data_IF_223279734493
#
_entry.id   IF_223279734493
#
_cell.length_a   1.000
_cell.length_b   1.000
_cell.length_c   1.000
_cell.angle_alpha   90.00
_cell.angle_beta   90.00
_cell.angle_gamma   90.00
#
_symmetry.space_group_name_H-M   'P 1'
#
loop_
_entity.id
_entity.type
_entity.pdbx_description
1 polymer ?
#
# COMPACT_ATOMS: atom_id res chain seq x y z
N UNK A 1 -9.64 -0.43 -11.64
CA UNK A 1 -10.40 0.86 -11.89
C UNK A 1 -9.85 2.12 -12.69
N UNK A 2 -9.15 2.50 -11.56
CA UNK A 2 -8.10 3.52 -12.26
C UNK A 2 -7.29 3.74 -13.82
N UNK A 3 -7.05 2.44 -13.54
CA UNK A 3 -6.55 1.89 -14.83
C UNK A 3 -7.27 2.28 -16.24
N UNK A 4 -8.41 1.76 -15.51
CA UNK A 4 -9.34 1.86 -16.70
C UNK A 4 -9.84 3.48 -17.14
N UNK A 5 -10.29 4.22 -15.90
CA UNK A 5 -10.26 5.65 -16.19
C UNK A 5 -9.54 6.54 -16.54
N UNK A 6 -8.11 6.15 -16.45
CA UNK A 6 -6.87 6.36 -17.40
C UNK A 6 -7.02 6.26 -19.06
N UNK A 7 -7.21 4.95 -19.20
CA UNK A 7 -7.48 4.61 -20.42
C UNK A 7 -8.38 5.22 -21.23
N UNK A 8 -9.58 6.15 -20.93
CA UNK A 8 -10.90 6.26 -21.62
C UNK A 8 -10.11 8.05 -21.46
N UNK A 9 -9.00 8.45 -21.40
CA UNK A 9 -8.65 9.61 -21.27
C UNK A 9 -7.56 9.64 -22.52
N UNK A 10 -6.81 8.93 -23.42
CA UNK A 10 -5.66 7.97 -24.03
C UNK A 10 -6.65 8.42 -25.48
N UNK A 11 -6.23 9.45 -25.94
CA UNK A 11 -6.81 9.90 -27.09
C UNK A 11 -6.09 8.47 -28.49
N UNK A 12 -5.34 8.09 -28.10
CA UNK A 12 -4.71 6.58 -28.77
C UNK A 12 -5.66 5.28 -29.07
N UNK A 13 -6.20 5.01 -28.08
CA UNK A 13 -7.51 4.22 -27.42
C UNK A 13 -9.15 4.67 -27.74
N UNK A 14 -9.06 4.45 -29.45
CA UNK A 14 -10.60 5.38 -29.79
C UNK A 14 -11.68 4.11 -29.25
N UNK A 15 -11.34 3.02 -28.83
CA UNK A 15 -12.56 2.07 -28.24
C UNK A 15 -12.96 1.74 -27.19
N UNK A 16 -11.90 2.80 -26.44
CA UNK A 16 -12.60 3.47 -24.49
C UNK A 16 -12.38 4.76 -24.88
N UNK A 17 -13.81 5.43 -25.09
CA UNK A 17 -13.88 7.06 -25.52
C UNK A 17 -13.71 7.33 -24.00
N UNK A 18 -14.06 8.90 -23.96
CA UNK A 18 -13.91 9.69 -22.32
C UNK A 18 -15.47 9.21 -21.52
N UNK A 19 -15.53 8.78 -20.56
CA UNK A 19 -16.68 8.75 -19.93
C UNK A 19 -17.09 9.86 -19.08
N UNK A 20 -18.69 9.32 -19.35
CA UNK A 20 -19.94 10.45 -18.76
C UNK A 20 -19.22 10.56 -17.47
N UNK A 21 -19.76 11.70 -16.62
CA UNK A 21 -19.76 12.07 -15.43
C UNK A 21 -20.42 10.84 -14.11
N UNK A 22 -22.01 9.99 -14.81
CA UNK A 22 -22.09 9.14 -14.09
C UNK A 22 -21.32 8.09 -14.33
N UNK A 23 -20.82 7.66 -15.24
CA UNK A 23 -20.15 6.32 -15.46
C UNK A 23 -18.17 6.37 -14.51
N UNK A 24 -17.57 7.50 -15.08
CA UNK A 24 -16.99 7.96 -13.40
C UNK A 24 -17.24 7.78 -12.15
N UNK A 25 -18.35 8.51 -11.92
CA UNK A 25 -19.23 8.34 -10.19
C UNK A 25 -19.12 6.87 -9.58
N UNK A 26 -19.92 6.27 -10.60
CA UNK A 26 -19.87 4.84 -10.30
C UNK A 26 -18.45 3.72 -10.16
N UNK A 27 -17.69 4.06 -11.13
CA UNK A 27 -16.35 3.68 -10.89
C UNK A 27 -15.82 4.55 -9.72
N UNK A 28 -15.76 5.25 -9.05
CA UNK A 28 -15.03 6.22 -8.04
C UNK A 28 -15.46 5.23 -6.61
N UNK A 29 -17.18 5.56 -7.07
CA UNK A 29 -18.01 4.80 -5.86
C UNK A 29 -17.59 3.48 -5.44
N UNK A 30 -17.21 2.26 -6.89
CA UNK A 30 -16.57 0.94 -6.29
C UNK A 30 -15.28 0.84 -5.55
N UNK A 31 -14.71 2.22 -5.78
CA UNK A 31 -13.17 1.87 -4.66
C UNK A 31 -13.67 2.41 -3.88
N UNK A 32 -14.12 3.67 -3.51
CA UNK A 32 -14.43 4.18 -2.29
C UNK A 32 -15.34 3.55 -1.33
N UNK A 33 -16.70 2.67 -1.74
CA UNK A 33 -17.52 1.67 -1.06
C UNK A 33 -16.86 0.64 -0.67
N UNK A 34 -15.39 -0.08 -1.44
CA UNK A 34 -15.28 -1.39 -1.50
C UNK A 34 -15.32 -2.45 0.10
N UNK A 35 -16.03 -2.97 0.77
CA UNK A 35 -16.43 -3.26 1.79
C UNK A 35 -16.14 -5.26 1.57
N UNK A 36 -16.24 -5.65 2.90
CA UNK A 36 -15.94 -6.97 3.17
C UNK A 36 -16.91 -7.70 2.23
N UNK A 37 -18.05 -7.55 2.21
CA UNK A 37 -18.86 -8.61 0.98
C UNK A 37 -18.35 -8.49 0.43
N UNK A 38 -17.84 -7.30 -0.81
CA UNK A 38 -17.08 -7.03 -1.80
C UNK A 38 -16.18 -8.23 -2.22
N UNK A 39 -15.47 -8.10 -0.84
CA UNK A 39 -14.13 -9.23 -0.81
C UNK A 39 -14.35 -10.79 -0.93
N UNK A 40 -15.08 -10.76 0.26
CA UNK A 40 -15.94 -12.73 -0.06
C UNK A 40 -16.78 -12.72 -1.43
N UNK A 41 -17.35 -11.79 -2.02
CA UNK A 41 -17.61 -11.98 -3.89
C UNK A 41 -16.60 -12.50 -4.58
N UNK A 42 -15.64 -11.78 -4.75
CA UNK A 42 -14.31 -12.06 -5.55
C UNK A 42 -13.81 -13.43 -5.08
N UNK A 43 -13.69 -13.81 -3.44
CA UNK A 43 -13.20 -14.99 -3.29
C UNK A 43 -14.23 -16.08 -4.12
N UNK A 44 -15.45 -15.78 -3.94
CA UNK A 44 -16.50 -17.21 -4.61
C UNK A 44 -16.28 -17.33 -5.76
N UNK A 45 -15.70 -15.67 -6.63
CA UNK A 45 -15.77 -16.12 -8.02
C UNK A 45 -14.34 -16.74 -8.21
N UNK A 46 -13.29 -16.88 -7.39
CA UNK A 46 -11.81 -17.03 -7.16
C UNK A 46 -11.74 -18.71 -7.04
N UNK A 47 -13.20 -19.25 -6.75
CA UNK A 47 -13.63 -20.55 -5.98
C UNK A 47 -13.29 -21.10 -7.65
N UNK A 48 -13.91 -20.34 -8.76
CA UNK A 48 -14.10 -21.26 -10.21
C UNK A 48 -13.05 -20.83 -10.82
N UNK A 49 -12.59 -19.62 -10.57
CA UNK A 49 -11.74 -19.15 -11.66
C UNK A 49 -9.73 -19.63 -11.63
N UNK A 50 -10.20 -20.00 -10.48
CA UNK A 50 -8.43 -20.39 -9.85
C UNK A 50 -7.45 -19.18 -9.88
N UNK A 51 -8.57 -18.13 -10.13
CA UNK A 51 -7.05 -16.94 -10.13
C UNK A 51 -7.64 -15.48 -9.94
N UNK A 52 -6.47 -14.95 -8.80
CA UNK A 52 -6.92 -14.01 -7.83
C UNK A 52 -7.31 -12.63 -9.09
N UNK A 53 -6.69 -12.31 -9.64
CA UNK A 53 -6.61 -10.80 -10.43
C UNK A 53 -7.85 -11.29 -11.18
N UNK A 54 -7.93 -12.45 -12.14
CA UNK A 54 -8.76 -12.66 -13.34
C UNK A 54 -10.66 -12.76 -11.95
N UNK A 55 -10.47 -12.36 -10.97
CA UNK A 55 -11.78 -12.95 -9.79
C UNK A 55 -12.07 -11.42 -9.96
N UNK A 56 -11.34 -10.47 -9.42
CA UNK A 56 -11.45 -9.13 -9.41
C UNK A 56 -11.93 -8.75 -10.68
N UNK A 57 -11.25 -9.18 -12.02
CA UNK A 57 -11.82 -8.48 -13.14
C UNK A 57 -13.37 -8.98 -13.09
N UNK A 58 -13.79 -10.40 -13.14
CA UNK A 58 -14.95 -10.74 -13.48
C UNK A 58 -16.37 -9.91 -12.11
N UNK A 59 -15.45 -9.12 -11.14
CA UNK A 59 -16.46 -8.21 -9.97
C UNK A 59 -16.41 -7.18 -10.59
N UNK A 60 -15.50 -6.62 -10.80
CA UNK A 60 -15.87 -5.42 -11.92
C UNK A 60 -16.65 -6.09 -13.04
N UNK A 61 -16.64 -6.11 -13.81
CA UNK A 61 -17.62 -6.82 -14.51
C UNK A 61 -19.07 -7.00 -14.53
N UNK A 62 -19.30 -7.51 -12.62
CA UNK A 62 -20.59 -7.63 -12.63
C UNK A 62 -21.12 -6.08 -12.00
N UNK A 63 -20.17 -5.51 -11.38
CA UNK A 63 -20.22 -3.82 -10.78
C UNK A 63 -20.77 -3.21 -11.82
N UNK A 64 -20.57 -3.66 -13.34
CA UNK A 64 -20.75 -2.15 -14.01
C UNK A 64 -21.89 -2.69 -14.89
N UNK A 65 -22.12 -3.78 -15.16
CA UNK A 65 -23.49 -4.73 -15.58
C UNK A 65 -24.27 -3.45 -16.43
N UNK A 66 -24.74 -2.51 -15.48
CA UNK A 66 -26.33 -2.20 -15.24
C UNK A 66 -25.64 -0.94 -15.79
N UNK A 67 -24.53 -0.47 -16.17
CA UNK A 67 -24.42 0.66 -17.03
C UNK A 67 -23.67 0.65 -18.49
N UNK A 68 -24.53 0.71 -19.07
CA UNK A 68 -24.79 0.83 -20.91
C UNK A 68 -23.13 1.23 -20.95
N UNK A 69 -22.54 2.19 -20.75
CA UNK A 69 -21.41 2.97 -21.25
C UNK A 69 -20.32 1.81 -21.19
N UNK A 70 -19.68 1.41 -19.19
CA UNK A 70 -19.21 0.85 -18.83
C UNK A 70 -19.20 -0.64 -19.33
N UNK A 71 -20.42 -1.32 -19.76
CA UNK A 71 -20.69 -2.55 -19.67
C UNK A 71 -20.40 -2.63 -21.48
N UNK A 72 -20.34 -1.82 -22.21
CA UNK A 72 -20.23 -1.95 -23.38
C UNK A 72 -18.19 -1.98 -23.99
N UNK A 73 -17.49 -1.82 -22.66
CA UNK A 73 -15.92 -1.43 -22.69
C UNK A 73 -15.08 -2.40 -21.59
N UNK A 74 -16.56 -3.27 -21.24
CA UNK A 74 -15.90 -4.15 -19.85
C UNK A 74 -14.84 -5.24 -20.41
N UNK A 75 -14.63 -5.06 -21.41
CA UNK A 75 -13.35 -6.04 -22.16
C UNK A 75 -11.58 -5.49 -21.54
N UNK A 76 -11.90 -4.27 -21.29
CA UNK A 76 -11.10 -3.24 -21.31
C UNK A 76 -10.16 -2.87 -19.75
N UNK A 77 -11.11 -3.71 -19.20
CA UNK A 77 -10.89 -3.50 -17.73
C UNK A 77 -9.32 -3.83 -17.07
N UNK A 78 -9.04 -4.98 -17.95
CA UNK A 78 -7.74 -5.44 -17.69
C UNK A 78 -6.82 -5.81 -18.80
N UNK A 79 -6.86 -4.90 -19.76
CA UNK A 79 -6.19 -4.25 -20.90
C UNK A 79 -4.86 -3.70 -20.46
N UNK A 80 -4.31 -4.45 -21.78
CA UNK A 80 -2.41 -3.76 -21.87
C UNK A 80 -2.27 -3.95 -20.36
N UNK A 81 -2.50 -5.21 -19.55
CA UNK A 81 -1.56 -5.26 -18.21
C UNK A 81 -1.61 -6.97 -17.70
N UNK A 82 -0.88 -7.17 -17.33
CA UNK A 82 -0.56 -8.73 -16.93
C UNK A 82 -1.21 -8.65 -15.19
N UNK A 83 -1.74 -9.73 -14.71
CA UNK A 83 -1.62 -9.90 -13.08
C UNK A 83 -0.91 -9.34 -12.36
N UNK A 84 0.64 -9.72 -12.53
CA UNK A 84 1.42 -8.89 -11.76
C UNK A 84 1.65 -7.27 -11.59
N UNK A 85 1.56 -7.08 -12.76
CA UNK A 85 1.15 -5.67 -12.80
C UNK A 85 0.14 -4.62 -11.82
N UNK A 86 -0.93 -5.36 -11.83
CA UNK A 86 -2.15 -4.52 -10.71
C UNK A 86 -1.05 -5.36 -9.32
N UNK A 87 -1.05 -6.43 -8.93
CA UNK A 87 -0.57 -7.17 -7.76
C UNK A 87 0.68 -6.51 -7.03
N UNK A 88 1.46 -5.93 -7.91
CA UNK A 88 2.18 -5.10 -7.40
C UNK A 88 2.51 -4.07 -6.86
N UNK A 89 1.19 -3.25 -7.67
CA UNK A 89 1.04 -1.98 -7.37
C UNK A 89 -0.04 -2.20 -6.43
N UNK A 90 -0.56 -2.90 -6.03
CA UNK A 90 -1.54 -3.33 -4.86
C UNK A 90 -0.86 -3.65 -3.67
N UNK A 91 0.32 -4.43 -3.52
CA UNK A 91 0.58 -4.62 -2.60
C UNK A 91 1.75 -3.28 -2.17
N UNK A 92 2.18 -2.27 -3.46
CA UNK A 92 2.90 -1.36 -2.87
C UNK A 92 2.26 -0.24 -2.41
N UNK A 93 1.07 -0.22 -2.43
CA UNK A 93 -0.16 0.54 -1.74
C UNK A 93 -0.60 0.59 -0.13
N UNK A 94 -0.28 -0.97 -0.18
CA UNK A 94 -0.85 -1.48 1.03
C UNK A 94 -0.08 -1.17 1.87
N UNK A 95 1.67 -1.38 1.42
CA UNK A 95 2.81 -1.19 2.52
C UNK A 95 2.83 0.27 2.44
N UNK A 96 2.59 0.81 1.68
CA UNK A 96 2.79 2.67 1.97
C UNK A 96 1.34 2.96 3.33
N UNK A 97 0.32 2.31 2.58
CA UNK A 97 -0.82 2.56 3.93
C UNK A 97 -0.16 2.18 5.02
N UNK A 98 0.23 1.12 5.12
CA UNK A 98 0.28 0.72 6.23
C UNK A 98 1.69 1.31 7.21
N UNK A 99 2.54 1.51 6.23
CA UNK A 99 3.81 2.31 7.07
C UNK A 99 3.23 3.83 7.43
N UNK A 100 2.74 4.73 6.94
CA UNK A 100 1.67 5.76 7.11
C UNK A 100 0.81 5.70 8.14
N UNK A 101 -0.10 4.96 8.53
CA UNK A 101 -1.13 4.70 9.10
C UNK A 101 -1.23 3.68 10.85
N UNK A 102 -0.04 3.25 10.63
CA UNK A 102 0.21 2.20 11.49
C UNK A 102 1.76 2.44 11.74
N UNK A 103 2.74 1.83 11.20
CA UNK A 103 4.24 1.34 11.32
C UNK A 103 4.71 2.69 12.16
N UNK A 104 4.89 4.20 11.41
CA UNK A 104 5.05 5.06 11.78
C UNK A 104 4.79 5.18 13.31
N UNK A 105 3.14 5.81 13.37
CA UNK A 105 2.99 6.10 14.66
C UNK A 105 3.20 5.32 15.49
N UNK A 106 3.12 4.14 15.68
CA UNK A 106 3.31 3.06 16.75
C UNK A 106 5.04 3.25 17.22
N UNK A 107 5.64 3.67 15.75
CA UNK A 107 7.29 3.83 15.84
C UNK A 107 7.64 5.43 16.66
N UNK A 108 6.60 6.15 16.26
CA UNK A 108 6.89 7.80 17.45
C UNK A 108 6.30 7.65 18.77
N UNK A 109 5.27 6.54 19.05
CA UNK A 109 4.83 6.29 20.59
C UNK A 109 6.15 5.76 20.77
N UNK A 110 6.63 5.04 20.33
CA UNK A 110 7.51 4.04 21.31
C UNK A 110 8.81 4.97 21.67
N UNK A 111 9.45 5.80 20.37
CA UNK A 111 10.48 6.68 20.49
C UNK A 111 9.97 7.95 22.06
N UNK A 112 8.39 8.28 21.69
CA UNK A 112 8.25 8.99 22.61
C UNK A 112 8.20 8.37 24.56
N UNK A 113 7.57 7.31 24.44
CA UNK A 113 7.72 6.92 25.77
C UNK A 113 9.12 6.47 26.58
N UNK A 114 10.37 6.19 25.26
CA UNK A 114 11.43 5.77 25.83
C UNK A 114 12.24 6.98 25.77
N UNK A 115 11.82 8.10 25.45
CA UNK A 115 12.04 9.64 26.15
C UNK A 115 12.32 10.18 26.94
N UNK A 116 10.59 10.01 27.38
CA UNK A 116 10.00 10.46 28.79
C UNK A 116 10.84 9.65 30.16
N UNK A 117 11.09 8.36 29.81
CA UNK A 117 11.74 7.05 30.44
C UNK A 117 13.32 8.12 30.69
N UNK A 118 13.85 8.47 29.63
CA UNK A 118 15.13 9.50 29.51
C UNK A 118 15.56 10.61 30.37
N UNK A 119 14.21 11.16 30.10
CA UNK A 119 14.13 12.51 31.06
C UNK A 119 13.77 12.30 32.14
N UNK A 120 12.95 11.11 32.80
CA UNK A 120 12.79 10.91 34.26
C UNK A 120 13.93 10.20 34.97
N UNK A 121 14.61 9.85 34.38
CA UNK A 121 15.79 9.05 35.29
C UNK A 121 17.54 9.99 34.41
N UNK A 122 17.20 11.25 33.96
CA UNK A 122 18.37 11.35 33.53
C UNK A 122 19.44 11.57 34.99
N UNK A 123 19.06 11.89 35.97
CA UNK A 123 19.78 11.94 37.31
C UNK A 123 20.10 10.70 37.93
N UNK A 124 19.63 10.03 37.60
CA UNK A 124 19.75 8.23 37.95
C UNK A 124 21.38 7.67 37.71
N UNK A 125 22.13 7.64 38.69
CA UNK A 125 23.15 7.22 37.85
C UNK A 125 23.55 5.16 38.60
N UNK A 126 23.85 5.15 37.12
CA UNK A 126 24.31 3.94 37.27
C UNK A 126 25.66 3.72 36.53
N UNK A 127 26.25 2.12 37.21
CA UNK A 127 27.63 1.34 36.69
C UNK A 127 27.40 1.10 35.05
N UNK A 128 28.04 1.87 34.01
CA UNK A 128 28.12 1.10 32.92
C UNK A 128 28.74 -0.19 32.71
N UNK A 129 28.94 -1.10 32.29
CA UNK A 129 29.38 -2.36 31.93
C UNK A 129 30.41 -2.65 30.81
N UNK A 130 31.20 -3.14 30.85
CA UNK A 130 32.10 -3.89 29.84
C UNK A 130 32.42 -5.71 29.72
N UNK A 131 32.16 -6.46 28.82
CA UNK A 131 32.54 -7.82 29.28
C UNK A 131 31.92 -8.28 30.43
N UNK A 132 30.99 -7.92 30.79
CA UNK A 132 30.30 -8.03 32.04
C UNK A 132 31.09 -7.24 33.43
N UNK A 133 32.18 -6.89 33.33
CA UNK A 133 32.75 -6.18 34.10
C UNK A 133 32.47 -4.48 34.25
N UNK A 134 32.27 -3.58 35.52
CA UNK A 134 32.29 -2.33 35.89
C UNK A 134 32.95 -1.68 35.11
N UNK A 135 32.66 -0.58 33.98
CA UNK A 135 33.11 0.16 33.46
C UNK A 135 32.89 2.10 34.11
N UNK A 136 32.75 2.86 33.08
CA UNK A 136 32.64 4.56 33.26
C UNK A 136 31.27 4.45 34.39
N UNK A 137 31.15 5.16 35.26
CA UNK A 137 29.55 5.58 35.88
C UNK A 137 28.81 6.48 34.57
N UNK A 138 27.61 6.19 34.62
CA UNK A 138 26.51 6.63 33.29
C UNK A 138 25.15 7.14 34.16
N UNK A 139 24.21 7.55 33.59
CA UNK A 139 22.98 7.78 33.58
C UNK A 139 21.98 6.77 33.49
N UNK A 140 21.06 6.46 33.99
CA UNK A 140 19.81 5.31 33.14
C UNK A 140 19.38 6.39 32.66
N UNK A 141 19.11 7.91 32.29
CA UNK A 141 18.67 8.39 31.48
C UNK A 141 19.17 8.80 29.79
N UNK A 142 20.95 8.22 30.49
CA UNK A 142 21.66 8.47 29.24
C UNK A 142 21.48 7.44 28.30
N UNK A 143 21.34 6.05 28.79
CA UNK A 143 21.05 4.75 28.55
C UNK A 143 19.62 4.77 26.99
N UNK A 144 18.66 5.40 28.14
CA UNK A 144 17.14 5.56 27.35
C UNK A 144 17.55 6.20 26.48
N UNK A 145 18.25 7.79 26.28
CA UNK A 145 18.11 8.45 25.43
C UNK A 145 19.11 8.10 24.23
N UNK A 146 20.33 7.24 24.34
CA UNK A 146 21.18 6.71 23.38
C UNK A 146 19.91 5.71 22.36
N UNK A 147 18.38 4.71 23.40
CA UNK A 147 17.93 3.96 22.36
C UNK A 147 17.11 4.88 21.83
N UNK A 148 16.14 5.90 21.85
CA UNK A 148 15.47 6.59 21.38
C UNK A 148 16.18 7.53 20.60
N UNK A 149 17.86 7.96 20.67
CA UNK A 149 18.14 8.52 19.19
C UNK A 149 18.50 7.02 18.05
N UNK A 150 18.82 6.50 18.62
CA UNK A 150 18.30 5.49 17.32
C UNK A 150 17.30 5.25 16.61
N UNK A 151 16.94 4.58 17.72
CA UNK A 151 15.13 4.42 16.73
C UNK A 151 14.97 5.63 16.07
N UNK A 152 14.81 7.01 16.49
CA UNK A 152 14.63 8.02 15.74
C UNK A 152 15.11 8.34 14.45
N UNK A 153 16.64 8.03 14.42
CA UNK A 153 17.32 8.06 13.17
C UNK A 153 16.79 6.51 12.06
N UNK A 154 16.33 5.48 12.77
CA UNK A 154 15.79 3.98 11.98
C UNK A 154 14.14 4.69 11.53
N UNK A 155 13.68 5.13 12.20
CA UNK A 155 12.28 5.51 11.89
C UNK A 155 12.06 6.88 10.47
N UNK A 156 13.54 7.40 10.69
CA UNK A 156 13.19 8.17 9.52
C UNK A 156 13.81 7.76 8.09
N UNK A 157 14.38 6.90 8.34
CA UNK A 157 14.76 5.85 6.97
C UNK A 157 13.75 5.00 6.58
N UNK A 158 12.95 4.53 7.79
CA UNK A 158 11.55 3.55 7.19
C UNK A 158 10.79 4.42 6.57
N UNK A 159 10.50 5.96 7.25
CA UNK A 159 9.55 6.93 6.24
C UNK A 159 10.07 7.57 5.36
N UNK A 160 11.42 7.43 4.94
CA UNK A 160 11.83 7.86 3.80
C UNK A 160 12.16 6.60 2.62
N UNK A 161 12.08 5.72 2.88
CA UNK A 161 11.75 4.25 1.56
C UNK A 161 10.70 5.08 0.91
N UNK A 162 11.07 4.72 -0.30
CA UNK A 162 10.30 5.01 -1.65
C UNK A 162 10.11 3.19 -2.28
N UNK A 163 8.49 3.34 -1.84
CA UNK A 163 7.79 1.82 -2.40
C UNK A 163 7.74 1.71 -4.52
N UNK A 164 9.04 0.74 -4.52
CA UNK A 164 8.31 0.77 -6.19
C UNK A 164 7.21 0.33 -6.46
N UNK A 165 6.53 0.40 -8.15
CA UNK A 165 5.77 -0.61 -8.86
C UNK A 165 6.15 -0.46 -10.32
N UNK A 166 6.22 -1.45 -10.77
CA UNK A 166 5.94 -1.63 -12.35
C UNK A 166 4.76 -2.21 -13.22
N UNK A 167 4.70 -1.77 -14.16
CA UNK A 167 3.81 -2.41 -15.10
C UNK A 167 4.63 -2.13 -16.56
N UNK A 168 5.01 -3.71 -16.84
CA UNK A 168 6.34 -3.97 -18.10
C UNK A 168 5.57 -5.17 -18.57
N UNK A 169 4.29 -5.82 -18.21
CA UNK A 169 3.93 -7.11 -18.72
C UNK A 169 4.75 -8.22 -17.31
N UNK A 170 4.34 -9.60 -18.02
CA UNK A 170 4.94 -10.34 -17.48
C UNK A 170 6.16 -10.88 -17.02
N UNK A 171 6.95 -10.92 -18.31
CA UNK A 171 8.54 -10.44 -18.03
C UNK A 171 9.11 -9.45 -18.44
N UNK A 172 8.68 -8.53 -18.17
CA UNK A 172 8.72 -7.31 -18.05
C UNK A 172 9.64 -6.60 -19.66
N UNK A 173 9.10 -7.10 -20.32
CA UNK A 173 9.31 -6.75 -22.21
C UNK A 173 8.07 -5.77 -22.88
N UNK A 174 7.19 -5.70 -21.85
CA UNK A 174 6.39 -4.68 -22.59
C UNK A 174 5.20 -5.54 -23.83
N UNK A 175 4.99 -6.45 -23.78
CA UNK A 175 4.73 -7.39 -24.78
C UNK A 175 3.43 -6.69 -24.82
N UNK A 176 2.51 -6.74 -24.32
CA UNK A 176 1.05 -5.51 -23.97
C UNK A 176 0.82 -4.70 -24.03
N UNK A 177 2.09 -4.05 -24.53
CA UNK A 177 1.94 -2.57 -24.98
C UNK A 177 2.80 -2.12 -26.31
N UNK A 178 2.99 -3.53 -27.22
CA UNK A 178 3.49 -3.03 -28.25
C UNK A 178 2.65 -3.29 -29.36
#
# INVERSE_FOLDING_TARGET
>A
VRWLQMLSNQEGIQEVPAFSPQSNALLDSIVAEFSVDDARRIKEIERTTNHDVKAVEYFLKEKVADNSELNAINEFIHFACTSEDINNLSHALMCNAARETVILPYVDQLIDAITDLARKYRTVPMMARTHGQPASPTTMGKEMANVAVRLKRQREQIAAVSILGKINGAVGNYNAHL
#
